data_IF_808395173383
#
_entry.id   IF_808395173383
#
_cell.length_a   1.000
_cell.length_b   1.000
_cell.length_c   1.000
_cell.angle_alpha   90.00
_cell.angle_beta   90.00
_cell.angle_gamma   90.00
#
_symmetry.space_group_name_H-M   'P 1'
#
loop_
_entity.id
_entity.type
_entity.pdbx_description
1 polymer ?
#
# COMPACT_ATOMS: atom_id res chain seq x y z
N UNK A 1 23.35 -21.72 6.21
CA UNK A 1 22.56 -20.88 6.08
C UNK A 1 21.26 -21.58 5.15
N UNK A 2 20.13 -21.43 5.65
CA UNK A 2 19.02 -21.87 4.42
C UNK A 2 18.77 -21.13 2.93
N UNK A 3 17.83 -22.10 2.08
CA UNK A 3 17.17 -21.36 1.23
C UNK A 3 16.62 -20.63 1.40
N UNK A 4 16.27 -19.18 0.73
CA UNK A 4 15.44 -18.36 1.06
C UNK A 4 13.43 -19.00 0.66
N UNK A 5 12.61 -18.76 0.70
CA UNK A 5 11.19 -19.53 0.85
C UNK A 5 10.77 -18.98 -0.42
N UNK A 6 10.80 -20.13 -1.45
CA UNK A 6 10.29 -19.81 -2.89
C UNK A 6 8.67 -20.08 -3.35
N UNK A 7 8.48 -18.88 -3.56
CA UNK A 7 6.75 -18.95 -3.66
C UNK A 7 6.28 -19.92 -5.16
N UNK A 8 4.97 -20.24 -4.30
CA UNK A 8 4.46 -21.62 -5.48
C UNK A 8 3.66 -20.95 -6.78
N UNK A 9 3.85 -21.45 -8.20
CA UNK A 9 3.29 -21.04 -9.49
C UNK A 9 1.82 -21.58 -9.15
N UNK A 10 1.01 -22.07 -8.84
CA UNK A 10 -0.33 -22.28 -8.88
C UNK A 10 -1.60 -20.88 -8.89
N UNK A 11 -2.50 -21.04 -9.65
CA UNK A 11 -3.31 -20.03 -9.72
C UNK A 11 -3.92 -19.83 -8.56
N UNK A 12 -4.05 -18.86 -7.58
CA UNK A 12 -5.29 -18.74 -6.26
C UNK A 12 -6.55 -18.54 -7.22
N UNK A 13 -7.61 -19.08 -6.46
CA UNK A 13 -8.71 -18.68 -7.04
C UNK A 13 -9.31 -17.01 -6.46
N UNK A 14 -8.43 -16.69 -5.81
CA UNK A 14 -8.57 -15.42 -6.02
C UNK A 14 -8.21 -14.30 -7.16
N UNK A 15 -6.60 -14.63 -7.32
CA UNK A 15 -6.13 -14.37 -8.50
C UNK A 15 -7.04 -14.38 -10.01
N UNK A 16 -7.91 -15.05 -9.83
CA UNK A 16 -8.42 -15.73 -11.12
C UNK A 16 -9.93 -14.72 -10.97
N UNK A 17 -10.74 -14.78 -9.60
CA UNK A 17 -11.71 -14.34 -9.31
C UNK A 17 -11.31 -12.51 -9.55
N UNK A 18 -10.62 -12.30 -9.24
CA UNK A 18 -9.58 -10.51 -9.48
C UNK A 18 -9.53 -10.22 -10.90
N UNK A 19 -9.15 -11.14 -11.51
CA UNK A 19 -9.27 -11.03 -13.04
C UNK A 19 -10.13 -11.25 -13.63
N UNK A 20 -11.23 -12.08 -13.38
CA UNK A 20 -12.95 -11.97 -13.69
C UNK A 20 -13.20 -11.04 -13.36
N UNK A 21 -13.47 -9.71 -12.49
CA UNK A 21 -13.94 -8.64 -11.91
C UNK A 21 -13.26 -7.35 -12.49
N UNK A 22 -12.47 -7.63 -13.01
CA UNK A 22 -11.28 -6.53 -14.14
C UNK A 22 -12.00 -6.21 -14.95
N UNK A 23 -11.94 -7.95 -16.35
CA UNK A 23 -12.59 -8.08 -17.01
C UNK A 23 -13.80 -7.35 -17.32
N UNK A 24 -14.86 -7.80 -16.46
CA UNK A 24 -16.26 -7.57 -16.13
C UNK A 24 -15.97 -6.00 -16.20
N UNK A 25 -15.30 -5.03 -15.33
CA UNK A 25 -15.43 -3.62 -15.26
C UNK A 25 -14.82 -3.05 -16.52
N UNK A 26 -13.58 -3.91 -17.19
CA UNK A 26 -13.67 -3.36 -18.67
C UNK A 26 -14.74 -3.62 -19.80
N UNK A 27 -15.43 -4.47 -19.81
CA UNK A 27 -16.45 -4.60 -20.93
C UNK A 27 -17.87 -3.84 -20.35
N UNK A 28 -17.97 -3.26 -19.22
CA UNK A 28 -19.14 -1.88 -18.33
C UNK A 28 -18.77 -0.67 -19.14
N UNK A 29 -17.55 -0.66 -18.83
CA UNK A 29 -17.14 0.64 -19.46
C UNK A 29 -16.03 0.25 -20.39
N UNK A 30 -15.69 0.50 -21.58
CA UNK A 30 -15.21 0.67 -22.49
C UNK A 30 -14.28 1.98 -22.93
N UNK A 31 -13.08 2.25 -22.60
CA UNK A 31 -12.69 3.38 -22.49
C UNK A 31 -12.98 4.26 -23.77
N UNK A 32 -13.64 5.37 -23.33
CA UNK A 32 -14.14 5.91 -24.95
C UNK A 32 -12.91 6.71 -25.64
N UNK A 33 -12.60 5.56 -27.12
CA UNK A 33 -11.88 6.18 -28.08
C UNK A 33 -10.55 5.67 -27.99
N UNK A 34 -9.80 4.84 -26.88
CA UNK A 34 -8.53 4.80 -27.15
C UNK A 34 -8.24 3.04 -27.45
N UNK A 35 -8.56 3.49 -28.77
CA UNK A 35 -7.85 2.07 -29.70
C UNK A 35 -6.47 1.96 -29.46
N UNK A 36 -5.80 1.38 -28.92
CA UNK A 36 -4.32 0.86 -28.63
C UNK A 36 -3.72 1.13 -27.22
N UNK A 37 -4.53 0.70 -25.77
CA UNK A 37 -3.86 0.53 -24.39
C UNK A 37 -3.52 -0.87 -24.59
N UNK A 38 -2.22 -1.10 -24.67
CA UNK A 38 -1.62 -2.23 -24.30
C UNK A 38 -2.61 -3.10 -23.38
N UNK A 39 -3.74 -4.40 -23.23
CA UNK A 39 -4.04 -4.47 -22.12
C UNK A 39 -2.52 -5.39 -20.93
N UNK A 40 -2.98 -4.35 -20.12
CA UNK A 40 -1.50 -4.54 -19.17
C UNK A 40 -1.70 -5.49 -18.06
N UNK A 41 -0.93 -6.82 -18.17
CA UNK A 41 -1.44 -8.12 -17.59
C UNK A 41 -1.56 -7.85 -16.48
N UNK A 42 -3.01 -8.31 -15.95
CA UNK A 42 -3.48 -7.74 -14.77
C UNK A 42 -3.04 -9.15 -13.78
N UNK A 43 -2.30 -10.07 -14.22
CA UNK A 43 -1.89 -11.27 -13.47
C UNK A 43 -0.88 -11.40 -14.08
N UNK A 44 0.08 -11.94 -13.27
CA UNK A 44 1.89 -12.27 -13.62
C UNK A 44 1.93 -13.64 -12.90
N UNK A 45 2.07 -15.10 -13.82
CA UNK A 45 2.16 -16.41 -13.36
C UNK A 45 0.90 -17.06 -12.27
N UNK A 46 -0.47 -16.75 -12.65
CA UNK A 46 -1.16 -17.21 -11.62
C UNK A 46 -1.45 -16.30 -10.07
N UNK A 47 -0.94 -14.75 -10.00
CA UNK A 47 -0.83 -13.77 -9.02
C UNK A 47 -1.41 -12.31 -9.76
N UNK A 48 -2.42 -11.66 -9.36
CA UNK A 48 -2.51 -10.42 -9.74
C UNK A 48 -1.38 -9.18 -9.07
N UNK A 49 -1.47 -8.52 -10.06
CA UNK A 49 -0.18 -7.51 -10.06
C UNK A 49 -0.69 -6.34 -8.98
N UNK A 50 0.33 -6.27 -8.14
CA UNK A 50 0.43 -5.33 -6.78
C UNK A 50 0.40 -4.16 -7.07
N UNK A 51 -0.41 -3.09 -7.52
CA UNK A 51 -0.09 -1.28 -7.72
C UNK A 51 -1.00 -0.51 -7.04
N UNK A 52 -1.47 0.59 -8.06
CA UNK A 52 -3.00 1.35 -7.36
C UNK A 52 -3.89 0.68 -7.61
N UNK A 53 -4.43 0.98 -6.29
CA UNK A 53 -5.69 0.45 -5.57
C UNK A 53 -5.94 -1.16 -6.11
N UNK A 54 -4.70 -1.96 -6.06
CA UNK A 54 -4.97 -3.40 -6.35
C UNK A 54 -4.72 -4.03 -4.80
N UNK A 55 -5.61 -5.17 -4.33
CA UNK A 55 -5.16 -6.03 -2.99
C UNK A 55 -3.84 -6.03 -3.06
N UNK A 56 -3.36 -6.52 -1.93
CA UNK A 56 -1.91 -6.23 -1.78
C UNK A 56 -1.49 -8.16 -1.44
N UNK A 57 -2.11 -8.55 -0.72
CA UNK A 57 -2.56 -10.22 0.02
C UNK A 57 -2.82 -10.81 -1.10
N UNK A 58 -2.17 -11.85 -1.42
CA UNK A 58 -2.15 -12.91 -2.55
C UNK A 58 -1.75 -12.39 -3.74
N UNK A 59 -1.35 -10.86 -4.24
CA UNK A 59 -0.83 -10.59 -5.34
C UNK A 59 0.89 -10.79 -5.15
N UNK A 60 1.32 -10.32 -6.72
CA UNK A 60 3.03 -10.00 -6.56
C UNK A 60 3.05 -8.61 -7.08
N UNK A 61 4.29 -8.78 -6.60
CA UNK A 61 5.10 -6.80 -6.93
C UNK A 61 6.23 -6.83 -8.07
N UNK A 62 6.20 -5.96 -8.92
CA UNK A 62 8.09 -5.77 -10.28
C UNK A 62 8.41 -4.70 -9.85
N UNK A 63 9.59 -5.08 -9.80
CA UNK A 63 10.61 -3.90 -9.98
C UNK A 63 11.07 -3.83 -11.32
N UNK A 64 10.95 -2.91 -12.47
CA UNK A 64 11.74 -2.09 -13.67
C UNK A 64 12.82 -2.96 -14.06
N UNK A 65 12.76 -4.29 -14.30
CA UNK A 65 13.22 -5.46 -15.03
C UNK A 65 12.78 -7.24 -14.22
N UNK A 66 12.72 -8.06 -15.43
CA UNK A 66 12.52 -9.21 -15.09
C UNK A 66 12.85 -10.24 -13.73
N UNK A 67 14.10 -9.45 -13.24
CA UNK A 67 14.29 -10.15 -11.78
C UNK A 67 14.31 -9.72 -10.61
N UNK A 68 12.96 -9.73 -10.24
CA UNK A 68 12.09 -9.72 -9.30
C UNK A 68 10.40 -9.46 -9.45
N UNK A 69 9.88 -10.65 -8.53
CA UNK A 69 8.97 -10.74 -8.19
C UNK A 69 8.54 -11.02 -6.64
N UNK A 70 8.55 -10.08 -6.17
CA UNK A 70 8.05 -10.26 -4.31
C UNK A 70 6.52 -10.75 -4.41
N UNK A 71 6.16 -11.79 -3.71
CA UNK A 71 4.67 -12.30 -3.23
C UNK A 71 4.61 -12.45 -1.93
N UNK A 72 3.36 -11.24 -1.84
CA UNK A 72 2.19 -11.05 -0.80
C UNK A 72 1.39 -12.19 -0.14
N UNK A 73 1.78 -12.98 0.51
CA UNK A 73 0.43 -13.93 0.97
C UNK A 73 0.45 -14.70 2.07
N UNK A 74 -0.26 -14.55 3.07
CA UNK A 74 -0.51 -14.46 4.40
C UNK A 74 -0.49 -16.21 4.33
N UNK A 75 -1.79 -16.64 3.75
CA UNK A 75 -1.62 -18.12 3.99
C UNK A 75 -0.31 -18.70 3.11
N UNK A 76 0.29 -18.58 2.81
CA UNK A 76 1.62 -19.31 2.08
C UNK A 76 2.88 -19.15 2.76
N UNK A 77 2.67 -17.92 3.64
CA UNK A 77 3.75 -17.50 3.78
C UNK A 77 3.34 -17.10 5.85
N UNK A 78 3.29 -18.06 6.42
CA UNK A 78 3.04 -17.53 7.98
C UNK A 78 3.73 -16.54 8.34
N UNK A 79 4.85 -16.16 8.86
CA UNK A 79 5.94 -15.28 8.47
C UNK A 79 4.71 -13.71 8.73
N UNK A 80 4.32 -13.60 7.57
CA UNK A 80 3.35 -12.34 7.67
C UNK A 80 2.70 -12.55 8.88
N UNK A 81 1.95 -13.36 8.86
CA UNK A 81 0.76 -13.51 10.48
C UNK A 81 1.37 -13.60 11.58
N UNK A 82 2.84 -13.72 11.61
CA UNK A 82 3.65 -13.67 12.92
C UNK A 82 3.86 -12.25 12.99
N UNK A 83 4.25 -11.61 11.93
CA UNK A 83 4.20 -9.96 12.28
C UNK A 83 3.09 -9.14 12.25
N UNK A 84 1.80 -9.35 11.74
CA UNK A 84 0.41 -9.20 12.29
C UNK A 84 -0.17 -9.27 13.49
N UNK A 85 0.23 -10.68 14.17
CA UNK A 85 -0.11 -10.74 15.20
C UNK A 85 0.96 -9.75 16.34
N UNK A 86 1.97 -9.58 16.13
CA UNK A 86 2.94 -8.91 17.21
C UNK A 86 2.68 -7.25 17.23
N UNK A 87 2.05 -6.71 15.44
CA UNK A 87 1.16 -5.49 15.71
C UNK A 87 0.10 -5.10 16.43
N UNK A 88 -0.90 -6.16 16.46
CA UNK A 88 -1.98 -6.41 17.31
C UNK A 88 -1.71 -6.47 18.76
N UNK A 89 -0.45 -7.35 19.08
CA UNK A 89 -0.32 -7.31 20.32
C UNK A 89 0.42 -6.24 21.10
N UNK A 90 0.89 -5.31 19.99
CA UNK A 90 1.46 -3.88 20.37
C UNK A 90 0.36 -2.64 20.26
N UNK A 91 -0.75 -3.21 19.37
CA UNK A 91 -1.90 -1.81 19.52
C UNK A 91 -2.83 -2.47 20.91
N UNK A 92 -3.12 -3.85 21.91
CA UNK A 92 -3.61 -3.93 23.05
C UNK A 92 -2.56 -3.51 23.92
N UNK A 93 -1.02 -3.43 24.32
CA UNK A 93 -0.19 -3.03 24.99
C UNK A 93 -0.65 -1.69 25.28
N UNK A 94 -0.80 -0.42 24.05
CA UNK A 94 -0.97 0.61 24.61
C UNK A 94 -1.98 1.07 24.64
N UNK A 95 -3.42 0.10 24.45
CA UNK A 95 -4.45 0.54 24.98
C UNK A 95 -4.57 -0.10 26.56
N UNK A 96 -3.72 -0.94 26.66
CA UNK A 96 -3.89 -0.95 28.35
C UNK A 96 -3.13 -0.04 29.58
N UNK A 97 -2.23 0.81 28.49
CA UNK A 97 -1.27 2.06 29.22
C UNK A 97 -2.74 3.04 29.01
N UNK A 98 -3.94 2.93 28.48
CA UNK A 98 -4.63 4.47 28.69
C UNK A 98 -4.72 4.95 27.37
N UNK A 99 -4.03 4.38 26.48
CA UNK A 99 -4.28 5.49 24.78
C UNK A 99 -5.43 4.91 24.25
N UNK A 100 -5.80 5.30 23.58
CA UNK A 100 -7.34 4.87 22.70
C UNK A 100 -6.62 3.63 21.36
N UNK A 101 -7.33 2.63 21.72
CA UNK A 101 -6.95 1.98 20.24
C UNK A 101 -6.38 2.44 18.99
N UNK A 102 -7.01 2.97 18.89
CA UNK A 102 -6.47 3.56 17.07
C UNK A 102 -5.10 4.54 16.84
N UNK A 103 -5.30 5.13 18.33
CA UNK A 103 -3.97 6.02 18.05
C UNK A 103 -2.66 5.72 17.56
N UNK A 104 -2.12 5.81 16.88
CA UNK A 104 -1.23 5.72 16.08
C UNK A 104 -1.07 4.53 15.44
N UNK A 105 -1.85 4.03 15.30
CA UNK A 105 -1.97 2.83 14.55
C UNK A 105 -0.91 2.81 12.99
N UNK A 106 -0.66 4.45 12.42
CA UNK A 106 -0.15 4.82 10.58
C UNK A 106 1.69 4.54 11.42
N UNK A 107 1.72 5.25 12.60
CA UNK A 107 3.09 5.36 13.17
C UNK A 107 3.70 3.64 13.67
N UNK A 108 2.85 2.34 13.79
CA UNK A 108 2.80 1.80 14.54
C UNK A 108 3.54 0.38 13.38
N UNK A 109 2.48 0.91 12.36
CA UNK A 109 2.88 -0.23 11.00
C UNK A 109 3.74 0.25 10.52
N UNK A 110 4.58 1.57 10.45
CA UNK A 110 5.22 2.21 9.90
C UNK A 110 6.78 1.82 10.46
N UNK A 111 6.64 2.05 11.89
CA UNK A 111 7.78 1.65 12.39
C UNK A 111 7.98 -0.04 12.76
N UNK A 112 6.86 -0.98 12.62
CA UNK A 112 7.31 -2.28 12.18
C UNK A 112 7.80 -2.71 10.96
N UNK A 113 7.46 -2.19 9.45
CA UNK A 113 8.09 -2.31 8.59
C UNK A 113 9.21 -2.06 8.73
N UNK A 114 10.07 -1.13 8.83
CA UNK A 114 11.21 -0.68 9.22
C UNK A 114 11.86 -1.47 10.12
N UNK A 115 11.44 -2.02 10.87
CA UNK A 115 12.05 -2.82 11.96
C UNK A 115 12.35 -4.44 11.74
N UNK A 116 11.49 -4.46 10.83
CA UNK A 116 11.26 -5.72 10.30
C UNK A 116 12.04 -5.94 8.95
N UNK A 117 12.10 -5.11 8.12
CA UNK A 117 12.90 -4.92 6.84
C UNK A 117 13.23 -4.18 6.85
N UNK A 118 14.91 -3.83 7.83
CA UNK A 118 15.56 -2.49 7.65
C UNK A 118 16.50 -2.47 5.89
N UNK A 119 16.43 -1.21 5.71
CA UNK A 119 17.43 -1.26 4.62
C UNK A 119 18.51 -1.80 4.22
N UNK A 120 18.67 -2.71 3.57
CA UNK A 120 20.01 -3.15 2.92
C UNK A 120 19.85 -4.07 1.55
N UNK A 121 20.36 -3.00 0.88
CA UNK A 121 20.47 -3.07 -0.60
C UNK A 121 21.18 -4.34 -1.12
N UNK A 122 22.78 -4.80 -0.57
CA UNK A 122 23.57 -6.00 -0.50
C UNK A 122 22.96 -7.44 0.13
N UNK A 123 22.06 -6.99 1.13
CA UNK A 123 21.44 -8.29 1.09
C UNK A 123 19.84 -8.56 0.70
N UNK A 124 19.62 -8.00 -0.37
CA UNK A 124 18.31 -7.98 -1.24
C UNK A 124 19.07 -8.38 -2.74
N UNK A 125 20.20 -7.88 -3.15
CA UNK A 125 21.29 -8.60 -4.24
C UNK A 125 21.24 -9.77 -3.69
N UNK A 126 21.79 -10.64 -2.61
CA UNK A 126 22.21 -11.38 -2.16
C UNK A 126 20.94 -12.58 -2.29
N UNK A 127 19.50 -12.11 -1.85
CA UNK A 127 18.42 -13.06 -1.96
C UNK A 127 18.26 -13.14 -3.27
N UNK A 128 17.84 -11.91 -4.24
CA UNK A 128 17.58 -12.40 -5.90
C UNK A 128 18.51 -12.85 -6.33
N UNK A 129 19.64 -12.75 -6.71
CA UNK A 129 21.02 -13.69 -7.15
C UNK A 129 20.98 -14.74 -6.92
N UNK A 130 20.44 -15.53 -5.32
CA UNK A 130 20.14 -16.63 -5.38
C UNK A 130 19.03 -17.72 -5.64
N UNK A 131 18.40 -16.42 -6.07
CA UNK A 131 16.49 -17.14 -6.74
C UNK A 131 16.76 -17.23 -8.30
N UNK A 132 17.14 -15.96 -9.07
CA UNK A 132 17.52 -16.08 -9.42
C UNK A 132 16.06 -15.08 -10.57
N UNK A 133 16.31 -14.86 -12.34
CA UNK A 133 14.95 -14.01 -12.31
C UNK A 133 14.12 -14.81 -12.98
N UNK A 134 13.22 -14.36 -13.05
CA UNK A 134 11.40 -14.55 -13.01
C UNK A 134 11.17 -15.49 -12.32
N UNK A 135 11.48 -15.58 -10.77
CA UNK A 135 11.06 -16.26 -10.03
C UNK A 135 10.07 -15.78 -8.97
N UNK A 136 9.86 -16.26 -8.54
CA UNK A 136 8.30 -15.37 -7.29
C UNK A 136 9.19 -15.83 -6.00
N UNK A 137 9.64 -14.33 -4.98
CA UNK A 137 9.90 -14.73 -4.05
C UNK A 137 9.04 -14.40 -2.99
N UNK A 138 9.19 -14.67 -1.69
CA UNK A 138 7.74 -14.33 -0.76
C UNK A 138 8.96 -13.52 0.06
N UNK A 139 7.76 -12.50 0.37
CA UNK A 139 8.04 -11.08 0.73
C UNK A 139 8.84 -11.39 2.42
N UNK A 140 8.54 -12.51 3.38
CA UNK A 140 9.39 -12.97 4.10
C UNK A 140 10.88 -13.25 4.23
N UNK A 141 11.18 -13.72 3.08
CA UNK A 141 12.43 -13.40 2.60
C UNK A 141 13.92 -12.52 2.87
N UNK A 142 12.60 -11.43 2.66
CA UNK A 142 13.43 -9.94 2.96
C UNK A 142 13.31 -9.46 4.67
N UNK A 143 12.87 -10.52 5.34
CA UNK A 143 12.85 -10.61 6.85
C UNK A 143 14.42 -10.19 7.28
N UNK A 144 14.73 -8.79 8.06
CA UNK A 144 16.18 -8.74 8.28
C UNK A 144 17.03 -7.73 6.90
N UNK A 145 16.41 -7.80 6.19
CA UNK A 145 16.65 -6.85 4.98
C UNK A 145 16.58 -6.64 3.83
N UNK A 146 15.81 -5.41 3.07
CA UNK A 146 15.05 -5.19 2.14
C UNK A 146 15.63 -3.79 1.47
N UNK A 147 14.68 -3.52 0.59
CA UNK A 147 14.86 -1.95 -0.02
C UNK A 147 13.26 -1.58 -0.17
N UNK A 148 13.03 -0.49 -0.47
CA UNK A 148 11.96 0.68 -0.19
C UNK A 148 10.52 -0.29 -0.54
N UNK A 149 10.67 -1.35 -1.81
CA UNK A 149 9.38 -1.99 -2.05
C UNK A 149 9.21 -2.94 -0.97
N UNK A 150 9.99 -3.39 -0.45
CA UNK A 150 10.04 -4.76 0.82
C UNK A 150 9.26 -4.09 1.63
N UNK A 151 9.66 -2.66 2.29
CA UNK A 151 9.01 -1.68 3.18
C UNK A 151 7.65 -1.70 3.30
N UNK A 152 7.62 -1.18 1.94
CA UNK A 152 6.51 -0.64 1.52
C UNK A 152 5.33 -1.59 1.34
N UNK A 153 5.36 -2.95 0.70
CA UNK A 153 4.49 -3.89 0.76
C UNK A 153 4.15 -4.36 2.20
N UNK A 154 5.55 -4.23 3.06
CA UNK A 154 4.92 -4.77 4.76
C UNK A 154 3.99 -3.95 5.35
N UNK A 155 4.02 -2.85 4.95
CA UNK A 155 3.38 -1.68 5.88
C UNK A 155 2.07 -1.76 5.26
N UNK A 156 1.98 -2.06 3.88
CA UNK A 156 0.95 -1.91 3.09
C UNK A 156 -0.36 -3.17 3.23
N UNK A 157 0.64 -4.18 3.25
CA UNK A 157 -0.04 -5.22 3.79
C UNK A 157 -0.54 -5.55 5.34
N UNK A 158 0.05 -4.89 5.88
CA UNK A 158 -0.23 -4.99 7.79
C UNK A 158 -1.51 -3.88 7.68
N UNK A 159 -2.03 -2.69 6.71
CA UNK A 159 -2.78 -2.18 6.86
C UNK A 159 -4.06 -2.70 6.16
N UNK A 160 -4.14 -3.09 4.87
CA UNK A 160 -4.59 -3.81 4.18
C UNK A 160 -5.74 -5.34 5.41
N UNK A 161 -4.52 -6.08 6.55
CA UNK A 161 -4.94 -7.22 7.07
C UNK A 161 -5.60 -6.12 7.95
N UNK A 162 -5.14 -5.07 9.08
CA UNK A 162 -6.23 -4.42 9.98
C UNK A 162 -7.71 -3.82 8.85
N UNK A 163 -7.86 -3.43 7.58
CA UNK A 163 -9.02 -3.12 6.92
C UNK A 163 -9.61 -4.38 7.11
N UNK A 164 -9.20 -5.36 6.54
CA UNK A 164 -10.14 -6.88 6.70
C UNK A 164 -10.66 -7.46 7.52
N UNK A 165 -10.03 -7.18 8.67
CA UNK A 165 -10.05 -7.85 9.87
C UNK A 165 -11.17 -6.13 10.94
N UNK A 166 -11.38 -5.67 10.03
CA UNK A 166 -12.35 -4.38 10.90
C UNK A 166 -11.92 -3.53 12.03
N UNK A 167 -10.65 -3.28 12.32
CA UNK A 167 -9.40 -2.90 13.30
C UNK A 167 -9.72 -1.42 12.40
N UNK A 168 -9.39 -1.13 10.95
CA UNK A 168 -9.23 -0.17 10.54
C UNK A 168 -10.39 0.29 9.19
N UNK A 169 -10.65 1.76 9.27
CA UNK A 169 -11.51 1.79 8.23
C UNK A 169 -10.84 2.65 6.83
N UNK A 170 -11.05 2.36 6.18
CA UNK A 170 -10.17 2.96 4.69
C UNK A 170 -9.66 2.01 3.39
N UNK A 171 -8.82 2.77 2.89
CA UNK A 171 -8.37 2.10 1.73
C UNK A 171 -6.64 2.06 1.78
N UNK A 172 -6.10 1.30 1.31
CA UNK A 172 -4.70 1.01 0.64
C UNK A 172 -3.99 0.70 -0.11
N UNK A 173 -2.72 1.34 -0.29
CA UNK A 173 -2.47 1.03 -1.99
C UNK A 173 -0.73 1.00 -1.63
N UNK A 174 0.08 0.51 -2.32
CA UNK A 174 1.28 0.41 -2.57
C UNK A 174 1.44 0.99 -4.31
N UNK A 175 2.04 2.46 -3.79
CA UNK A 175 2.49 3.37 -4.78
C UNK A 175 4.05 3.63 -5.57
N UNK A 176 3.71 3.69 -6.15
CA UNK A 176 5.43 3.71 -6.65
C UNK A 176 5.76 4.97 -8.05
N UNK A 177 6.95 5.73 -8.11
CA UNK A 177 7.23 6.32 -9.27
C UNK A 177 8.78 6.01 -9.28
N UNK A 178 8.89 6.32 -10.62
CA UNK A 178 10.65 6.50 -11.32
C UNK A 178 10.98 8.02 -11.38
N UNK A 179 12.18 8.80 -10.98
CA UNK A 179 12.67 10.06 -11.36
C UNK A 179 13.48 9.93 -12.39
N UNK A 180 13.88 10.74 -13.41
CA UNK A 180 14.81 10.68 -14.67
C UNK A 180 15.83 10.90 -13.67
N UNK A 181 17.10 9.88 -14.11
CA UNK A 181 18.16 9.62 -13.10
C UNK A 181 18.30 8.99 -11.42
N UNK A 182 16.94 8.48 -11.00
CA UNK A 182 17.06 7.96 -10.04
C UNK A 182 16.08 6.87 -10.35
N UNK A 183 16.71 5.89 -9.16
CA UNK A 183 15.98 4.30 -9.11
C UNK A 183 14.77 4.41 -8.84
N UNK A 184 13.56 3.41 -9.01
CA UNK A 184 12.30 3.63 -8.54
C UNK A 184 11.70 3.76 -7.38
N UNK A 185 11.04 4.19 -6.57
CA UNK A 185 10.89 4.77 -5.35
C UNK A 185 9.32 3.60 -4.90
N UNK A 186 9.25 3.20 -3.65
CA UNK A 186 7.44 2.41 -3.39
C UNK A 186 7.26 3.31 -2.23
N UNK A 187 6.27 3.55 -1.93
CA UNK A 187 4.97 3.64 -0.74
C UNK A 187 4.06 3.85 -0.61
N UNK A 188 3.50 3.27 0.74
CA UNK A 188 2.17 3.14 0.58
C UNK A 188 1.42 4.16 1.08
N UNK A 189 0.28 4.33 0.48
CA UNK A 189 -0.77 5.27 0.39
C UNK A 189 -2.04 4.82 1.22
N UNK A 190 -2.64 5.19 2.18
CA UNK A 190 -3.58 4.81 3.01
C UNK A 190 -4.55 6.27 3.38
N UNK A 191 -5.85 6.37 2.51
CA UNK A 191 -6.54 6.58 2.58
C UNK A 191 -7.59 6.56 3.89
N UNK A 192 -7.97 7.07 4.95
CA UNK A 192 -9.01 7.09 5.70
C UNK A 192 -10.28 7.14 5.39
N UNK A 193 -11.49 6.79 6.05
CA UNK A 193 -12.64 6.58 5.88
C UNK A 193 -13.62 8.26 5.45
N UNK A 194 -12.69 9.54 5.93
CA UNK A 194 -12.98 10.85 5.83
C UNK A 194 -12.49 11.26 4.02
N UNK A 195 -12.24 10.46 3.86
CA UNK A 195 -11.03 10.87 2.27
C UNK A 195 -9.60 11.02 2.97
N UNK A 196 -9.16 11.42 3.92
CA UNK A 196 -7.78 12.07 4.33
C UNK A 196 -7.09 11.12 3.67
N UNK A 197 -6.01 11.35 2.95
CA UNK A 197 -4.53 10.94 2.60
C UNK A 197 -3.52 11.14 3.13
N UNK A 198 -3.03 9.33 3.80
CA UNK A 198 -1.31 9.62 4.90
C UNK A 198 -0.68 8.97 3.73
N UNK A 199 0.78 9.10 3.61
CA UNK A 199 1.53 8.67 3.26
C UNK A 199 2.44 7.58 4.24
N UNK A 200 2.71 6.86 4.15
CA UNK A 200 3.81 5.79 4.83
C UNK A 200 5.22 5.76 3.93
N UNK A 201 6.02 6.34 3.92
CA UNK A 201 7.52 5.79 3.46
C UNK A 201 8.52 5.38 4.42
N UNK A 202 8.44 4.29 4.79
CA UNK A 202 9.86 4.00 6.03
C UNK A 202 11.19 4.14 5.63
N UNK A 203 11.43 4.06 3.62
CA UNK A 203 12.79 4.54 3.57
C UNK A 203 12.97 5.85 3.85
N UNK A 204 12.31 6.58 3.81
CA UNK A 204 12.61 8.46 3.09
C UNK A 204 12.03 8.77 4.82
N UNK A 205 11.93 7.84 5.92
CA UNK A 205 11.23 7.93 7.78
C UNK A 205 10.02 8.78 7.41
N UNK A 206 9.15 8.86 6.37
CA UNK A 206 7.66 10.18 5.99
C UNK A 206 6.96 9.24 6.43
N UNK A 207 6.03 10.00 7.46
CA UNK A 207 4.86 9.30 7.90
C UNK A 207 3.75 10.57 8.83
N UNK A 208 3.06 11.10 7.26
CA UNK A 208 2.06 11.92 7.59
C UNK A 208 1.07 12.18 6.31
N UNK A 209 0.15 13.32 6.40
CA UNK A 209 -0.97 13.43 5.83
C UNK A 209 -0.24 13.75 4.05
N UNK A 210 -1.09 14.02 2.94
CA UNK A 210 -0.41 13.99 1.62
C UNK A 210 -0.24 15.62 1.70
N UNK A 211 -1.39 16.50 2.02
CA UNK A 211 -0.91 17.91 2.26
C UNK A 211 0.00 18.20 3.08
N UNK A 212 0.62 17.88 3.88
CA UNK A 212 2.22 17.67 4.66
C UNK A 212 3.52 17.77 3.47
N UNK A 213 3.30 16.90 2.43
CA UNK A 213 4.38 16.23 1.90
C UNK A 213 4.78 17.78 1.10
N UNK A 214 5.46 18.50 1.83
CA UNK A 214 6.21 19.65 1.19
C UNK A 214 7.04 19.30 -0.71
N UNK A 215 6.81 20.34 -1.21
CA UNK A 215 7.92 20.17 -2.40
C UNK A 215 9.17 20.13 -1.83
N UNK A 216 9.65 19.69 -0.75
CA UNK A 216 11.11 19.32 -0.46
C UNK A 216 11.59 18.10 -0.40
N UNK A 217 10.89 16.92 -0.98
CA UNK A 217 11.12 15.83 -0.80
C UNK A 217 11.02 15.44 -2.55
N UNK A 218 12.44 14.37 -2.43
CA UNK A 218 12.44 14.36 -3.85
C UNK A 218 11.38 13.50 -4.45
N UNK A 219 10.46 13.20 -3.91
CA UNK A 219 9.29 11.88 -4.50
C UNK A 219 8.12 12.72 -4.44
N UNK A 220 7.25 12.88 -5.72
CA UNK A 220 6.08 13.29 -5.79
C UNK A 220 5.08 12.00 -5.32
N UNK A 221 4.52 12.18 -3.98
CA UNK A 221 3.56 11.51 -3.44
C UNK A 221 2.26 11.36 -4.11
N UNK A 222 1.71 13.06 -4.82
CA UNK A 222 0.72 13.24 -4.95
C UNK A 222 0.44 12.28 -6.66
N UNK A 223 -0.99 12.03 -6.29
CA UNK A 223 -1.90 10.76 -8.14
C UNK A 223 -2.42 12.41 -8.58
N UNK A 224 -2.46 12.20 -10.16
CA UNK A 224 -3.31 13.20 -10.84
C UNK A 224 -4.63 13.58 -10.34
N UNK A 225 -5.20 12.72 -9.79
CA UNK A 225 -6.68 12.75 -9.04
C UNK A 225 -6.52 13.89 -8.12
N UNK A 226 -5.43 14.21 -6.92
CA UNK A 226 -5.17 14.41 -5.77
C UNK A 226 -5.33 16.10 -6.56
N UNK A 227 -5.14 16.54 -7.60
CA UNK A 227 -4.78 17.81 -7.90
C UNK A 227 -6.21 18.16 -8.42
N UNK A 228 -7.12 17.45 -8.84
CA UNK A 228 -8.63 17.92 -8.93
C UNK A 228 -9.43 18.32 -7.91
N UNK A 229 -8.90 17.93 -6.67
CA UNK A 229 -10.07 18.05 -5.45
C UNK A 229 -9.30 19.36 -4.48
N UNK A 230 -7.87 19.94 -5.27
CA UNK A 230 -7.85 21.23 -4.83
C UNK A 230 -8.42 22.68 -5.58
N UNK A 231 -8.92 22.17 -6.76
CA UNK A 231 -9.40 23.07 -7.38
C UNK A 231 -10.94 23.44 -6.74
N UNK A 232 -11.69 22.79 -5.72
CA UNK A 232 -12.70 23.34 -4.91
C UNK A 232 -12.25 24.09 -3.71
N UNK A 233 -11.97 25.56 -3.60
CA UNK A 233 -12.11 25.95 -2.13
C UNK A 233 -13.05 25.75 -1.60
N UNK A 234 -13.07 25.07 -0.29
CA UNK A 234 -13.59 24.82 0.43
C UNK A 234 -14.96 25.90 0.73
N UNK A 235 -16.06 25.60 -0.05
CA UNK A 235 -17.20 27.07 0.91
C UNK A 235 -17.07 26.27 2.18
N UNK A 236 -16.43 27.54 3.25
CA UNK A 236 -17.05 27.50 4.29
C UNK A 236 -18.18 27.94 4.57
N UNK A 237 -19.17 26.85 4.51
CA UNK A 237 -21.06 27.53 5.15
C UNK A 237 -20.35 27.95 6.52
N UNK A 238 -19.87 29.22 6.77
CA UNK A 238 -19.94 29.79 8.02
C UNK A 238 -21.75 29.85 8.29
N UNK A 239 -21.84 28.98 9.66
CA UNK A 239 -23.05 29.01 10.50
C UNK A 239 -23.55 30.30 10.81
N UNK A 240 -24.25 31.25 10.08
CA UNK A 240 -25.18 32.64 10.26
C UNK A 240 -26.15 32.54 9.17
N UNK A 241 -26.73 31.84 9.17
CA UNK A 241 -28.39 31.37 8.84
C UNK A 241 -29.14 30.54 9.76
N UNK A 242 -29.19 31.38 10.91
CA UNK A 242 -30.37 31.13 11.86
C UNK A 242 -30.74 31.94 12.47
N UNK A 243 -30.51 33.25 12.31
CA UNK A 243 -31.08 34.70 12.89
C UNK A 243 -31.73 35.15 12.27
N UNK A 244 -32.17 35.06 11.00
CA UNK A 244 -32.52 36.26 10.26
C UNK A 244 -34.53 35.55 9.97
N UNK A 245 -35.00 34.85 10.48
CA UNK A 245 -36.73 34.25 10.45
C UNK A 245 -37.10 34.18 11.86
N UNK A 246 -36.96 34.77 12.76
CA UNK A 246 -37.81 34.88 14.20
C UNK A 246 -37.33 36.35 14.81
N UNK A 247 -37.55 37.21 14.75
CA UNK A 247 -38.00 38.53 15.20
C UNK A 247 -38.55 39.38 14.35
N UNK A 248 -39.70 39.65 13.91
CA UNK A 248 -40.29 40.88 14.24
C UNK A 248 -41.62 41.01 15.24
N UNK A 249 -42.05 42.19 15.35
CA UNK A 249 -42.66 41.95 16.39
C UNK A 249 -44.01 43.37 15.73
N UNK A 250 -45.53 42.28 16.33
CA UNK A 250 -46.71 43.59 16.64
C UNK A 250 -47.23 42.15 17.36
#
# INVERSE_FOLDING_TARGET
MSEPPQADWEYTQDAKRYAEQQRAKQQLHPADGQQGAEVQEILFKGRHIIGRDTPINKGVYFVGGVDEATVVDDEKDRHLLLIYHQLLNWMRETQNQGSKYKTGILKKVWALAMKTIPYKEARTDQIVNKVGIDRKIYLSAFFGGGVCRHQALLAGYLLEKLINDDYLQGKVSVDRNSLPGKNGHAWVRYTNSRGIVFILDPTNKYKDRLENASNKKPWRYERPSDRIHRKSPHIKLTTRIRQLFLAQPS
#
